data_IF_273828130573
#
_entry.id   IF_273828130573
#
_cell.length_a   1.000
_cell.length_b   1.000
_cell.length_c   1.000
_cell.angle_alpha   90.00
_cell.angle_beta   90.00
_cell.angle_gamma   90.00
#
_symmetry.space_group_name_H-M   'P 1'
#
loop_
_entity.id
_entity.type
_entity.pdbx_description
1 polymer ?
#
# COMPACT_ATOMS: atom_id res chain seq x y z
N UNK A 1 -13.72 -21.80 12.41
CA UNK A 1 -13.67 -22.48 10.88
C UNK A 1 -12.52 -23.31 11.32
N UNK A 2 -12.12 -24.63 10.26
CA UNK A 2 -10.36 -25.33 10.72
C UNK A 2 -9.78 -24.37 9.93
N UNK A 3 -10.15 -23.44 9.34
CA UNK A 3 -9.29 -22.57 8.74
C UNK A 3 -8.73 -21.66 9.34
N UNK A 4 -9.53 -21.09 10.39
CA UNK A 4 -9.52 -20.00 11.24
C UNK A 4 -8.50 -20.48 12.60
N UNK A 5 -8.71 -21.54 12.74
CA UNK A 5 -7.94 -22.28 13.88
C UNK A 5 -6.81 -22.98 13.62
N UNK A 6 -6.36 -23.64 12.31
CA UNK A 6 -5.55 -24.38 12.23
C UNK A 6 -4.81 -23.55 10.84
N UNK A 7 -5.27 -23.61 9.61
CA UNK A 7 -4.87 -23.20 8.32
C UNK A 7 -4.44 -21.89 8.36
N UNK A 8 -4.89 -20.94 8.70
CA UNK A 8 -4.31 -19.43 8.41
C UNK A 8 -3.25 -19.49 9.30
N UNK A 9 -3.35 -20.03 10.79
CA UNK A 9 -2.20 -19.32 11.56
C UNK A 9 -0.89 -20.24 10.80
N UNK A 10 -1.08 -21.62 10.79
CA UNK A 10 0.50 -21.97 9.85
C UNK A 10 0.91 -21.64 9.04
N UNK A 11 0.02 -21.33 7.77
CA UNK A 11 0.83 -20.47 6.92
C UNK A 11 1.51 -19.29 7.49
N UNK A 12 1.05 -18.52 8.29
CA UNK A 12 1.33 -17.42 8.84
C UNK A 12 3.02 -17.81 9.98
N UNK A 13 2.98 -18.56 10.17
CA UNK A 13 3.74 -19.43 10.84
C UNK A 13 5.16 -20.29 10.13
N UNK A 14 4.72 -20.05 9.00
CA UNK A 14 5.77 -20.94 8.01
C UNK A 14 6.02 -19.77 7.12
N UNK A 15 5.85 -18.56 7.35
CA UNK A 15 5.91 -17.39 6.18
C UNK A 15 5.12 -17.89 5.00
N UNK A 16 4.21 -18.16 4.68
CA UNK A 16 3.64 -18.26 3.82
C UNK A 16 2.61 -17.52 3.23
N UNK A 17 1.83 -16.74 1.88
CA UNK A 17 1.19 -16.02 2.04
C UNK A 17 -0.49 -16.62 2.75
N UNK A 18 -0.95 -15.82 3.21
CA UNK A 18 -2.13 -15.92 4.70
C UNK A 18 -3.09 -14.70 4.33
N UNK A 19 -4.42 -15.56 4.52
CA UNK A 19 -5.57 -14.39 4.65
C UNK A 19 -5.19 -13.90 6.09
N UNK A 20 -5.95 -12.42 6.21
CA UNK A 20 -5.94 -11.83 7.75
C UNK A 20 -6.47 -12.98 8.73
N UNK A 21 -8.09 -13.43 8.42
CA UNK A 21 -8.54 -14.25 9.41
C UNK A 21 -9.42 -15.56 8.58
N UNK A 22 -9.30 -16.02 7.29
CA UNK A 22 -10.13 -17.24 6.96
C UNK A 22 -9.41 -16.91 4.86
N UNK A 23 -9.33 -17.76 4.30
CA UNK A 23 -9.30 -18.05 2.79
C UNK A 23 -10.43 -18.33 2.42
N UNK A 24 -11.59 -17.95 3.07
CA UNK A 24 -12.78 -18.63 2.29
C UNK A 24 -13.56 -17.31 2.34
N UNK A 25 -12.84 -16.55 2.57
CA UNK A 25 -13.59 -15.03 1.99
C UNK A 25 -14.35 -14.80 0.81
N UNK A 26 -14.05 -15.13 -0.23
CA UNK A 26 -14.66 -15.07 -1.63
C UNK A 26 -16.20 -15.48 -1.56
N UNK A 27 -17.08 -14.52 -1.74
CA UNK A 27 -18.19 -15.30 -2.06
C UNK A 27 -18.56 -16.18 -3.05
N UNK A 28 -17.53 -16.49 -4.00
CA UNK A 28 -17.35 -17.75 -5.32
C UNK A 28 -16.98 -19.12 -4.62
N UNK A 29 -16.04 -18.86 -3.63
CA UNK A 29 -15.87 -20.22 -2.77
C UNK A 29 -16.78 -20.73 -1.89
N UNK A 30 -17.21 -19.93 -0.72
CA UNK A 30 -18.59 -19.90 0.08
C UNK A 30 -19.67 -20.79 -0.34
N UNK A 31 -20.42 -20.77 -1.48
CA UNK A 31 -21.49 -21.40 -2.38
C UNK A 31 -21.52 -22.97 -1.62
N UNK A 32 -22.32 -23.13 -1.18
CA UNK A 32 -23.26 -24.64 -0.86
C UNK A 32 -23.03 -25.42 -2.13
N UNK A 33 -22.46 -25.77 -3.12
CA UNK A 33 -21.77 -26.49 -3.79
C UNK A 33 -20.45 -27.22 -4.10
N UNK A 34 -21.05 -28.82 -4.53
CA UNK A 34 -19.52 -29.38 -4.41
C UNK A 34 -18.44 -29.16 -5.90
N UNK A 35 -17.18 -28.91 -5.07
CA UNK A 35 -16.39 -28.40 -6.20
C UNK A 35 -15.71 -29.43 -7.46
N UNK A 36 -17.03 -29.80 -7.66
CA UNK A 36 -16.64 -30.98 -9.59
C UNK A 36 -16.34 -30.11 -10.42
N UNK A 37 -16.04 -30.67 -11.65
CA UNK A 37 -15.53 -30.11 -12.78
C UNK A 37 -16.41 -29.26 -13.41
N UNK A 38 -17.75 -29.28 -12.92
CA UNK A 38 -18.88 -28.03 -13.05
C UNK A 38 -19.34 -27.48 -12.32
N UNK A 39 -17.95 -26.96 -11.50
CA UNK A 39 -18.46 -26.24 -10.71
C UNK A 39 -19.00 -25.14 -10.82
N UNK A 40 -20.51 -24.24 -10.59
CA UNK A 40 -20.81 -23.29 -10.86
C UNK A 40 -20.49 -21.62 -10.36
N UNK A 41 -20.13 -21.59 -9.18
CA UNK A 41 -19.35 -20.23 -8.58
C UNK A 41 -18.17 -19.76 -9.72
N UNK A 42 -17.97 -18.54 -9.95
CA UNK A 42 -17.86 -17.87 -10.30
C UNK A 42 -16.21 -17.05 -10.23
N UNK A 43 -15.27 -18.06 -10.65
CA UNK A 43 -14.13 -17.60 -10.70
C UNK A 43 -13.69 -17.01 -12.01
N UNK A 44 -13.15 -15.93 -11.70
CA UNK A 44 -13.27 -15.04 -13.17
C UNK A 44 -12.12 -15.72 -13.93
N UNK A 45 -10.70 -15.64 -13.93
CA UNK A 45 -9.70 -15.98 -14.68
C UNK A 45 -9.92 -17.67 -14.57
N UNK A 46 -10.25 -18.49 -16.02
CA UNK A 46 -10.60 -19.70 -16.42
C UNK A 46 -9.63 -20.82 -15.94
N UNK A 47 -8.16 -20.49 -16.24
CA UNK A 47 -7.42 -20.99 -16.22
C UNK A 47 -7.36 -21.28 -14.60
N UNK A 48 -7.11 -20.42 -13.70
CA UNK A 48 -7.36 -20.44 -12.07
C UNK A 48 -8.35 -21.31 -11.55
N UNK A 49 -9.50 -21.42 -12.55
CA UNK A 49 -11.08 -22.18 -12.45
C UNK A 49 -10.49 -23.83 -12.61
N UNK A 50 -9.89 -24.02 -14.07
CA UNK A 50 -9.54 -25.21 -14.40
C UNK A 50 -8.66 -26.06 -13.63
N UNK A 51 -6.99 -25.52 -13.40
CA UNK A 51 -6.31 -26.08 -12.01
C UNK A 51 -7.00 -26.07 -10.84
N UNK A 52 -7.99 -25.09 -10.32
CA UNK A 52 -8.24 -25.65 -9.03
C UNK A 52 -9.26 -26.48 -8.83
N UNK A 53 -9.79 -26.41 -9.83
CA UNK A 53 -11.50 -27.53 -9.78
C UNK A 53 -10.14 -29.01 -10.36
N UNK A 54 -9.38 -29.19 -11.20
CA UNK A 54 -8.17 -30.52 -11.49
C UNK A 54 -7.96 -30.75 -10.14
N UNK A 55 -7.21 -30.00 -9.74
CA UNK A 55 -6.41 -30.52 -8.65
C UNK A 55 -7.46 -31.32 -7.41
N UNK A 56 -8.80 -30.72 -7.24
CA UNK A 56 -9.58 -30.99 -6.23
C UNK A 56 -10.15 -32.18 -6.71
N UNK A 57 -10.45 -32.46 -7.78
CA UNK A 57 -11.23 -33.83 -8.17
C UNK A 57 -10.07 -35.11 -8.43
N UNK A 58 -8.61 -34.45 -8.57
CA UNK A 58 -7.62 -35.43 -8.65
C UNK A 58 -6.95 -36.03 -6.83
N UNK A 59 -7.18 -35.51 -6.19
CA UNK A 59 -7.56 -35.31 -4.82
C UNK A 59 -8.19 -36.16 -4.46
N UNK A 60 -9.68 -35.96 -4.28
CA UNK A 60 -11.20 -36.68 -4.11
C UNK A 60 -10.72 -38.29 -4.67
N UNK A 61 -9.98 -38.29 -6.10
CA UNK A 61 -10.03 -39.56 -7.07
C UNK A 61 -9.14 -40.46 -6.41
N UNK A 62 -7.68 -39.78 -6.02
CA UNK A 62 -6.37 -40.42 -5.03
C UNK A 62 -6.45 -39.79 -4.11
N UNK A 63 -7.22 -40.00 -3.06
CA UNK A 63 -6.67 -39.50 -1.61
C UNK A 63 -5.43 -39.83 -1.17
N UNK A 64 -4.49 -40.95 -1.13
CA UNK A 64 -3.25 -41.80 -1.23
C UNK A 64 -2.35 -40.40 -1.24
N UNK A 65 -2.73 -39.40 -2.72
CA UNK A 65 -1.51 -38.32 -3.15
C UNK A 65 -1.83 -36.77 -2.36
N UNK A 66 -2.93 -37.03 -1.85
CA UNK A 66 -3.15 -35.44 -0.75
C UNK A 66 -2.01 -34.78 -0.43
N UNK A 67 -1.60 -36.07 0.72
CA UNK A 67 -0.32 -34.99 1.55
C UNK A 67 0.80 -34.78 0.06
N UNK A 68 1.06 -35.58 -0.44
CA UNK A 68 1.75 -35.28 -1.76
C UNK A 68 1.74 -33.99 -2.63
N UNK A 69 0.40 -33.98 -2.97
CA UNK A 69 -0.18 -33.13 -3.54
C UNK A 69 -0.12 -31.88 -2.96
N UNK A 70 -0.15 -31.73 -1.41
CA UNK A 70 0.06 -30.35 -0.50
C UNK A 70 1.22 -29.90 -0.38
N UNK A 71 2.57 -30.95 -0.25
CA UNK A 71 3.44 -30.61 0.13
C UNK A 71 4.26 -29.55 -1.61
N UNK A 72 3.69 -30.28 -2.50
CA UNK A 72 3.95 -29.11 -4.26
C UNK A 72 3.39 -28.37 -4.03
N UNK A 73 2.31 -28.15 -3.82
CA UNK A 73 1.50 -26.75 -3.59
C UNK A 73 2.23 -25.91 -2.53
N UNK A 74 2.78 -26.17 -1.46
CA UNK A 74 3.43 -25.61 -0.43
C UNK A 74 4.82 -24.99 -1.12
N UNK A 75 5.62 -26.23 -1.82
CA UNK A 75 6.81 -25.90 -2.61
C UNK A 75 7.11 -24.92 -3.55
N UNK A 76 5.76 -24.79 -4.52
CA UNK A 76 5.68 -23.98 -5.21
C UNK A 76 5.16 -22.68 -4.93
N UNK A 77 4.35 -22.23 -3.86
CA UNK A 77 4.36 -21.29 -3.41
C UNK A 77 5.32 -20.27 -2.71
N UNK A 78 6.31 -21.35 -2.15
CA UNK A 78 7.84 -21.01 -1.86
C UNK A 78 8.41 -20.31 -2.64
N UNK A 79 9.22 -20.69 -3.97
CA UNK A 79 9.67 -21.20 -4.46
C UNK A 79 9.34 -19.83 -5.43
N UNK A 80 7.53 -19.03 -5.42
CA UNK A 80 7.34 -18.15 -6.36
C UNK A 80 7.42 -17.12 -5.65
N UNK A 81 6.88 -17.21 -3.90
CA UNK A 81 7.83 -16.04 -2.84
C UNK A 81 8.90 -15.59 -3.31
N UNK A 82 9.91 -16.57 -3.29
CA UNK A 82 11.75 -16.26 -3.15
C UNK A 82 11.51 -15.49 -4.90
N UNK A 83 11.18 -15.92 -5.80
CA UNK A 83 11.80 -15.58 -7.38
C UNK A 83 11.08 -14.36 -7.36
N UNK A 84 9.83 -13.84 -6.37
CA UNK A 84 9.34 -12.27 -5.97
C UNK A 84 10.13 -11.39 -5.16
N UNK A 85 11.09 -12.16 -4.43
CA UNK A 85 12.20 -11.42 -3.68
C UNK A 85 12.83 -10.33 -5.21
N UNK A 86 12.57 -9.02 -5.18
CA UNK A 86 13.50 -8.38 -5.94
C UNK A 86 14.57 -7.48 -5.09
N UNK A 87 15.60 -7.75 -5.36
CA UNK A 87 17.10 -6.42 -4.25
C UNK A 87 16.94 -5.33 -4.75
N UNK A 88 16.83 -4.31 -4.44
CA UNK A 88 16.76 -3.19 -5.06
C UNK A 88 18.63 -2.81 -5.29
N UNK A 89 19.39 -2.04 -6.01
CA UNK A 89 20.51 -1.90 -6.35
C UNK A 89 20.67 -0.85 -5.57
N UNK A 90 21.77 -0.85 -4.90
CA UNK A 90 22.31 0.60 -3.83
C UNK A 90 22.61 1.61 -5.17
N UNK A 91 22.44 2.73 -4.74
CA UNK A 91 23.31 4.36 -5.72
C UNK A 91 24.55 3.75 -5.20
N UNK A 92 25.24 3.76 -6.05
CA UNK A 92 27.13 3.70 -6.42
C UNK A 92 27.50 4.30 -6.00
N UNK A 93 27.12 6.06 -6.11
CA UNK A 93 27.96 7.41 -6.41
C UNK A 93 26.72 8.22 -6.34
N UNK A 94 26.38 8.64 -4.86
CA UNK A 94 25.28 9.68 -4.87
C UNK A 94 25.91 11.67 -4.91
N UNK A 95 27.16 11.83 -5.30
CA UNK A 95 26.78 12.42 -5.66
C UNK A 95 26.38 13.79 -6.63
N UNK A 96 25.78 12.69 -7.57
CA UNK A 96 24.47 13.59 -8.92
C UNK A 96 23.32 13.53 -8.58
N UNK A 97 22.49 13.33 -7.19
CA UNK A 97 21.88 13.20 -6.70
C UNK A 97 21.16 14.62 -6.13
N UNK A 98 20.44 15.18 -7.16
CA UNK A 98 19.42 16.23 -6.12
C UNK A 98 17.88 15.85 -6.17
N UNK A 99 17.39 17.15 -5.38
CA UNK A 99 15.99 16.68 -5.21
C UNK A 99 14.65 16.72 -6.89
N UNK A 100 15.49 17.71 -7.94
CA UNK A 100 14.37 17.65 -9.27
C UNK A 100 14.45 16.19 -9.65
N UNK A 101 16.24 15.43 -9.85
CA UNK A 101 16.32 13.91 -10.28
C UNK A 101 15.46 13.32 -9.51
N UNK A 102 15.15 13.28 -8.19
CA UNK A 102 14.22 11.75 -7.17
C UNK A 102 13.61 12.58 -7.54
N UNK A 103 12.40 13.37 -8.04
CA UNK A 103 10.73 14.04 -7.96
C UNK A 103 10.69 13.67 -9.44
N UNK A 104 11.71 13.30 -10.74
CA UNK A 104 11.66 12.45 -11.61
C UNK A 104 11.53 11.08 -11.53
N UNK A 105 12.41 11.08 -11.19
CA UNK A 105 12.76 8.98 -10.74
C UNK A 105 10.90 8.26 -9.73
N UNK A 106 10.71 9.07 -8.60
CA UNK A 106 9.31 9.11 -8.00
C UNK A 106 8.00 9.12 -9.26
N UNK A 107 8.14 10.42 -10.30
CA UNK A 107 7.02 10.34 -11.01
C UNK A 107 7.07 9.78 -12.16
N UNK A 108 8.19 8.77 -12.47
CA UNK A 108 8.52 7.78 -13.76
C UNK A 108 7.86 6.45 -12.92
N UNK A 109 8.41 5.92 -11.74
CA UNK A 109 8.16 5.22 -10.54
C UNK A 109 7.16 5.08 -10.84
N UNK A 110 5.68 5.74 -10.17
CA UNK A 110 4.33 6.29 -10.09
C UNK A 110 3.52 6.16 -11.46
N UNK A 111 3.89 6.23 -12.37
CA UNK A 111 3.17 6.45 -13.83
C UNK A 111 3.60 5.52 -14.57
N UNK A 112 4.21 4.85 -14.43
CA UNK A 112 4.63 3.46 -15.38
C UNK A 112 3.64 2.91 -15.35
N UNK A 113 3.28 2.27 -16.60
CA UNK A 113 1.72 1.65 -16.75
C UNK A 113 1.97 0.13 -16.43
N UNK A 114 2.23 -0.32 -15.21
CA UNK A 114 2.16 -1.71 -14.78
C UNK A 114 1.65 -2.73 -15.78
N UNK A 115 0.26 -2.96 -16.23
CA UNK A 115 -0.50 -3.65 -16.53
C UNK A 115 -1.14 -4.18 -15.28
N UNK A 116 -0.58 -4.16 -13.93
CA UNK A 116 -1.07 -5.21 -12.81
C UNK A 116 -1.69 -4.38 -11.83
N UNK A 117 -2.24 -4.62 -10.41
CA UNK A 117 -2.32 -4.09 -9.13
C UNK A 117 -0.89 -3.63 -8.46
N UNK A 118 -1.34 -2.72 -7.52
CA UNK A 118 -0.61 -2.66 -6.27
C UNK A 118 0.18 -1.41 -6.69
N UNK A 119 0.10 -0.54 -8.01
CA UNK A 119 0.90 0.53 -8.03
C UNK A 119 0.89 1.44 -7.30
N UNK A 120 -0.72 2.11 -6.91
CA UNK A 120 -1.28 2.79 -6.03
C UNK A 120 -0.62 2.70 -5.15
N UNK A 121 0.08 2.10 -4.37
CA UNK A 121 0.56 2.32 -3.23
C UNK A 121 2.41 3.15 -3.14
N UNK A 122 2.68 3.32 -4.59
CA UNK A 122 4.11 3.13 -4.73
C UNK A 122 4.04 5.00 -3.78
N UNK A 123 2.95 5.96 -4.47
CA UNK A 123 2.76 7.50 -3.73
C UNK A 123 3.09 7.29 -2.45
N UNK A 124 2.28 6.41 -1.71
CA UNK A 124 2.21 5.57 -0.65
C UNK A 124 3.36 5.82 0.61
N UNK A 125 4.32 4.97 -0.30
CA UNK A 125 5.75 3.97 0.34
C UNK A 125 6.52 5.22 0.57
N UNK A 126 6.65 6.17 -0.57
CA UNK A 126 7.40 7.50 -0.99
C UNK A 126 6.42 8.48 0.04
N UNK A 127 5.74 8.91 0.66
CA UNK A 127 5.03 9.88 1.05
C UNK A 127 5.49 9.40 3.02
N UNK A 128 5.11 7.79 3.01
CA UNK A 128 5.92 7.49 4.46
C UNK A 128 7.40 7.47 4.41
N UNK A 129 8.33 7.46 3.25
CA UNK A 129 9.66 7.25 3.27
C UNK A 129 9.67 8.70 4.16
N UNK A 130 9.43 9.48 2.95
CA UNK A 130 9.54 11.35 3.66
C UNK A 130 9.26 11.56 4.78
N UNK A 131 8.14 11.13 5.69
CA UNK A 131 7.59 11.87 6.59
C UNK A 131 8.48 10.49 8.18
N UNK A 132 9.18 9.56 7.78
CA UNK A 132 9.87 8.91 8.41
C UNK A 132 11.55 9.67 8.61
N UNK A 133 11.49 10.80 7.62
CA UNK A 133 12.68 11.11 7.67
C UNK A 133 12.38 12.82 8.37
N UNK A 134 11.01 13.68 8.22
CA UNK A 134 10.88 14.16 8.34
C UNK A 134 10.51 14.61 10.24
N UNK A 135 9.98 12.92 10.79
CA UNK A 135 9.87 12.63 12.22
C UNK A 135 11.14 12.40 12.57
N UNK A 136 12.17 12.62 12.14
CA UNK A 136 13.56 12.11 12.99
C UNK A 136 14.38 13.66 12.85
N UNK A 137 14.27 14.66 11.93
CA UNK A 137 14.80 15.32 11.57
C UNK A 137 14.21 16.79 12.10
N UNK A 138 13.28 17.13 12.17
CA UNK A 138 12.65 18.46 12.15
C UNK A 138 12.08 18.67 13.81
N UNK A 139 12.34 19.58 14.19
CA UNK A 139 11.42 19.79 15.77
C UNK A 139 9.87 19.75 16.21
N UNK A 140 9.49 19.97 15.01
CA UNK A 140 7.79 20.10 15.06
C UNK A 140 7.43 18.65 15.44
N UNK A 141 8.01 17.25 15.23
CA UNK A 141 7.87 15.82 15.19
C UNK A 141 8.46 15.48 16.46
N UNK A 142 9.46 16.28 17.16
CA UNK A 142 9.83 15.95 18.31
C UNK A 142 9.33 14.94 19.27
N UNK A 143 9.25 13.94 19.30
CA UNK A 143 8.62 12.99 20.60
C UNK A 143 7.38 12.22 19.80
N UNK A 144 7.15 12.84 18.57
CA UNK A 144 6.13 12.19 17.46
C UNK A 144 6.59 10.63 17.49
N UNK A 145 5.64 9.52 17.21
CA UNK A 145 5.56 8.30 16.72
C UNK A 145 4.77 8.15 15.07
N UNK A 146 5.82 7.88 14.11
CA UNK A 146 5.40 7.44 12.65
C UNK A 146 4.58 6.41 13.11
N UNK A 147 3.55 5.80 12.93
CA UNK A 147 2.66 4.32 12.41
C UNK A 147 3.50 3.65 11.79
N UNK A 148 3.75 2.48 12.16
CA UNK A 148 4.20 1.36 10.47
C UNK A 148 3.17 1.42 9.64
N UNK A 149 3.83 1.17 8.65
CA UNK A 149 3.36 1.64 7.14
C UNK A 149 2.20 -0.22 7.10
N UNK A 150 0.53 0.19 7.06
CA UNK A 150 -0.35 -0.61 6.95
C UNK A 150 -0.42 -1.71 5.42
N UNK A 151 -0.87 -2.19 5.66
CA UNK A 151 -1.55 -2.64 4.40
C UNK A 151 -2.82 -2.00 3.37
N UNK A 152 -2.46 -1.84 1.71
CA UNK A 152 -3.84 -0.83 1.55
C UNK A 152 -4.25 -2.26 1.08
N UNK A 153 -4.36 -3.56 0.73
CA UNK A 153 -5.95 -4.38 0.71
C UNK A 153 -6.77 -4.36 2.01
N UNK A 154 -6.10 -4.36 3.31
CA UNK A 154 -7.23 -4.09 4.18
C UNK A 154 -8.81 -3.27 3.97
N UNK A 155 -9.61 -3.86 4.18
CA UNK A 155 -10.84 -3.27 3.99
C UNK A 155 -11.39 -1.75 4.97
N UNK A 156 -11.80 -1.00 4.68
CA UNK A 156 -11.71 0.30 5.61
C UNK A 156 -12.86 -0.06 6.57
N UNK A 157 -13.53 -0.94 6.27
CA UNK A 157 -14.62 -1.55 7.38
C UNK A 157 -13.88 -2.11 8.74
N UNK A 158 -12.43 -2.38 8.15
CA UNK A 158 -11.60 -3.27 9.33
C UNK A 158 -10.96 -2.58 9.28
N UNK A 159 -9.95 -1.92 8.97
CA UNK A 159 -8.85 -0.84 9.11
C UNK A 159 -9.62 0.33 9.70
N UNK A 160 -9.46 0.35 11.34
CA UNK A 160 -9.48 1.47 12.17
C UNK A 160 -8.45 2.47 12.29
N UNK A 161 -8.03 2.97 10.79
CA UNK A 161 -7.24 3.97 10.55
C UNK A 161 -8.04 5.74 10.06
N UNK A 162 -6.98 6.68 10.58
CA UNK A 162 -7.35 7.84 10.13
C UNK A 162 -6.54 8.23 9.02
N UNK A 163 -6.21 7.66 8.17
CA UNK A 163 -5.40 7.73 6.93
C UNK A 163 -4.99 6.73 6.54
N UNK A 164 -3.87 6.79 5.75
CA UNK A 164 -2.53 6.13 5.01
C UNK A 164 -1.91 6.00 5.81
N UNK A 165 -1.27 7.25 6.12
CA UNK A 165 -0.61 7.28 7.04
C UNK A 165 -0.67 8.21 8.37
N UNK A 166 -0.12 7.70 9.46
CA UNK A 166 -0.57 8.61 10.47
C UNK A 166 0.58 8.80 11.63
N UNK A 167 0.55 9.83 11.83
CA UNK A 167 1.54 10.34 12.94
C UNK A 167 0.96 10.59 14.69
N UNK A 168 1.76 9.74 15.82
CA UNK A 168 0.93 10.23 16.93
C UNK A 168 1.94 10.83 18.21
N UNK A 169 1.41 11.81 18.96
CA UNK A 169 2.56 11.92 19.59
C UNK A 169 2.79 11.74 20.91
N UNK A 170 3.65 11.32 21.85
CA UNK A 170 4.11 10.59 23.61
C UNK A 170 3.02 10.09 23.90
N UNK A 171 1.88 10.72 24.16
CA UNK A 171 0.34 10.54 24.21
C UNK A 171 -0.44 9.46 23.51
N UNK A 172 0.07 9.23 22.48
CA UNK A 172 -0.38 8.26 21.61
C UNK A 172 -1.69 9.37 20.65
N UNK A 173 -1.48 10.23 21.46
CA UNK A 173 -3.00 10.78 20.46
C UNK A 173 -2.66 10.87 19.04
N UNK A 174 -3.33 11.28 17.83
CA UNK A 174 -3.22 11.26 16.57
C UNK A 174 -3.15 12.78 16.49
N UNK A 175 -1.60 13.16 15.75
CA UNK A 175 -1.73 14.58 15.30
C UNK A 175 -2.33 14.70 13.94
N UNK A 176 -1.35 13.75 13.16
CA UNK A 176 -1.57 14.28 11.56
C UNK A 176 -2.19 12.65 11.30
N UNK A 177 -2.94 13.10 10.09
CA UNK A 177 -3.51 12.08 9.17
C UNK A 177 -3.11 11.91 7.59
N UNK A 178 -2.92 11.54 6.81
CA UNK A 178 -2.48 11.67 5.64
C UNK A 178 -3.07 10.54 5.01
N UNK A 179 -3.76 10.79 3.84
CA UNK A 179 -4.99 10.48 2.69
C UNK A 179 -4.36 10.66 1.76
N UNK A 180 -4.01 9.67 0.85
CA UNK A 180 -3.29 9.83 -0.86
C UNK A 180 -4.23 8.73 -1.54
N UNK A 181 -4.18 9.69 -2.74
CA UNK A 181 -4.78 9.28 -4.00
C UNK A 181 -4.16 9.57 -5.42
N UNK A 182 -4.18 8.21 -5.73
CA UNK A 182 -3.64 8.23 -6.97
C UNK A 182 -4.60 8.30 -8.27
N UNK A 183 -4.45 9.32 -9.25
CA UNK A 183 -4.82 8.95 -10.67
C UNK A 183 -6.64 9.48 -10.37
N UNK A 184 -6.64 10.15 -8.90
CA UNK A 184 -8.29 10.70 -8.56
C UNK A 184 -8.21 12.12 -8.37
N UNK A 185 -9.29 12.99 -9.01
CA UNK A 185 -9.15 14.67 -8.63
C UNK A 185 -10.05 14.70 -7.91
N UNK A 186 -9.55 15.53 -6.56
CA UNK A 186 -10.01 16.04 -5.31
C UNK A 186 -11.14 16.40 -5.47
N UNK A 187 -12.53 15.97 -4.90
CA UNK A 187 -13.73 16.20 -4.97
C UNK A 187 -14.33 16.56 -3.40
N UNK A 188 -15.69 17.22 -3.79
CA UNK A 188 -16.73 17.20 -2.10
C UNK A 188 -16.78 15.86 -1.79
N UNK A 189 -17.03 15.09 -1.94
CA UNK A 189 -16.99 13.50 -1.53
C UNK A 189 -15.90 13.18 -0.85
N UNK A 190 -14.87 13.39 -0.75
CA UNK A 190 -13.29 13.38 -0.36
C UNK A 190 -13.70 13.95 0.79
N UNK A 191 -13.49 15.62 0.90
CA UNK A 191 -13.55 16.08 2.12
C UNK A 191 -14.71 15.62 2.78
N UNK A 192 -15.72 15.17 2.25
CA UNK A 192 -16.88 14.59 3.32
C UNK A 192 -16.54 13.27 4.40
N UNK A 193 -15.96 12.40 3.27
CA UNK A 193 -14.81 10.95 4.00
C UNK A 193 -14.72 11.66 5.10
N UNK A 194 -13.57 12.59 4.97
CA UNK A 194 -11.94 12.94 5.40
C UNK A 194 -12.85 13.32 6.92
N UNK A 195 -13.94 14.54 6.85
CA UNK A 195 -14.90 14.50 7.56
C UNK A 195 -14.99 13.95 8.87
N UNK A 196 -15.88 12.16 8.44
CA UNK A 196 -16.34 11.65 9.28
C UNK A 196 -15.14 10.95 9.97
N UNK A 197 -13.79 10.62 9.45
CA UNK A 197 -13.02 10.23 10.01
C UNK A 197 -12.12 11.08 10.77
N UNK A 198 -12.37 12.26 10.62
CA UNK A 198 -12.05 13.67 11.55
C UNK A 198 -12.81 13.97 12.87
N UNK A 199 -14.12 13.30 12.87
CA UNK A 199 -14.83 13.48 13.88
C UNK A 199 -14.40 12.27 14.56
N UNK A 200 -14.26 10.85 13.99
CA UNK A 200 -13.75 9.62 14.74
C UNK A 200 -12.39 9.53 15.34
N UNK A 201 -11.30 10.27 14.93
CA UNK A 201 -9.64 10.23 14.96
C UNK A 201 -9.62 11.48 15.92
N UNK A 202 -10.19 13.05 15.59
CA UNK A 202 -9.89 14.01 16.16
C UNK A 202 -8.25 14.06 16.19
N UNK A 203 -7.65 14.27 14.58
CA UNK A 203 -6.30 14.46 13.99
C UNK A 203 -6.45 16.02 14.67
N UNK A 204 -5.01 16.77 14.53
CA UNK A 204 -5.18 17.97 14.64
C UNK A 204 -4.87 18.75 13.05
N UNK A 205 -4.50 17.61 11.92
CA UNK A 205 -4.27 18.19 10.52
C UNK A 205 -4.63 16.58 10.05
N UNK A 206 -4.98 16.91 9.14
CA UNK A 206 -5.63 16.41 7.90
C UNK A 206 -5.45 16.19 6.77
N UNK A 207 -4.77 15.75 5.84
CA UNK A 207 -3.73 15.58 4.47
C UNK A 207 -4.47 14.95 3.85
N UNK A 208 -5.23 15.81 2.51
CA UNK A 208 -5.46 15.03 1.44
C UNK A 208 -4.54 15.37 -0.24
N UNK A 209 -4.13 14.35 -0.32
CA UNK A 209 -3.11 14.07 -1.62
C UNK A 209 -3.03 13.56 -2.51
N UNK A 210 -3.38 14.48 -3.53
CA UNK A 210 -3.66 13.76 -4.87
C UNK A 210 -2.67 13.60 -6.16
N UNK A 211 -2.58 12.96 -6.81
CA UNK A 211 -1.25 12.71 -7.97
C UNK A 211 -2.65 13.80 -9.56
N UNK A 212 -3.48 14.34 -8.90
CA UNK A 212 -5.06 14.49 -9.93
C UNK A 212 -5.19 15.92 -9.42
N UNK A 213 -5.37 16.83 -10.17
CA UNK A 213 -5.80 18.49 -9.48
C UNK A 213 -7.00 18.29 -9.06
N UNK A 214 -7.58 19.32 -8.18
CA UNK A 214 -8.69 19.96 -8.14
C UNK A 214 -9.98 19.76 -9.02
N UNK A 215 -10.85 19.14 -9.00
CA UNK A 215 -11.91 19.86 -10.01
C UNK A 215 -12.27 21.48 -9.40
N UNK A 216 -12.19 22.29 -10.50
CA UNK A 216 -12.60 23.91 -10.44
C UNK A 216 -13.93 23.65 -9.88
N UNK A 217 -15.01 23.28 -10.83
CA UNK A 217 -16.76 23.52 -10.03
C UNK A 217 -16.73 23.17 -8.56
N UNK A 218 -15.76 22.12 -8.27
CA UNK A 218 -15.83 22.31 -6.76
C UNK A 218 -14.96 22.88 -5.50
N UNK A 219 -14.13 23.54 -6.00
CA UNK A 219 -13.14 24.53 -5.24
C UNK A 219 -14.11 25.49 -3.89
N UNK A 220 -15.01 26.41 -4.15
CA UNK A 220 -15.71 26.94 -3.53
C UNK A 220 -15.87 26.11 -2.47
N UNK A 221 -16.65 24.95 -2.59
CA UNK A 221 -17.54 24.07 -1.83
C UNK A 221 -16.52 23.75 -0.78
N UNK A 222 -15.22 22.77 -1.84
CA UNK A 222 -14.48 21.97 -0.71
C UNK A 222 -13.97 23.44 -0.18
N UNK A 223 -13.22 24.66 -0.09
CA UNK A 223 -13.02 25.27 0.76
C UNK A 223 -13.84 25.78 1.73
N UNK A 224 -15.10 25.49 1.34
CA UNK A 224 -16.37 26.19 2.78
C UNK A 224 -16.54 25.00 3.76
N UNK A 225 -16.38 23.81 3.00
CA UNK A 225 -16.32 22.64 4.19
C UNK A 225 -15.20 22.68 4.68
N UNK A 226 -14.02 22.95 4.53
CA UNK A 226 -12.14 22.76 5.09
C UNK A 226 -12.60 24.23 6.31
N UNK A 227 -13.31 25.37 6.01
CA UNK A 227 -13.43 25.99 6.99
C UNK A 227 -14.27 25.92 7.79
N UNK A 228 -15.33 25.39 7.62
CA UNK A 228 -16.37 24.32 8.53
C UNK A 228 -15.94 23.69 9.34
N UNK A 229 -14.77 22.29 9.37
CA UNK A 229 -13.91 21.56 10.07
C UNK A 229 -13.42 22.49 10.96
N UNK A 230 -12.50 23.56 10.41
CA UNK A 230 -11.59 24.31 11.19
C UNK A 230 -12.11 25.04 12.27
N UNK A 231 -13.52 25.16 12.09
CA UNK A 231 -14.02 26.20 12.88
C UNK A 231 -14.83 25.33 13.96
N UNK A 232 -15.52 23.92 13.44
CA UNK A 232 -16.36 23.27 14.45
C UNK A 232 -15.82 22.34 15.24
N UNK A 233 -14.29 21.58 14.95
CA UNK A 233 -13.86 20.77 14.84
C UNK A 233 -11.98 20.56 15.33
N UNK A 234 -11.61 21.40 14.96
CA UNK A 234 -10.21 22.06 15.50
C UNK A 234 -9.14 21.37 14.38
N UNK A 235 -9.87 20.92 13.24
CA UNK A 235 -8.54 20.24 12.33
C UNK A 235 -8.28 20.92 11.27
N UNK A 236 -6.91 21.28 10.62
CA UNK A 236 -6.60 21.84 9.36
C UNK A 236 -6.78 20.99 8.63
N UNK A 237 -7.38 21.24 7.96
CA UNK A 237 -7.72 20.14 6.35
C UNK A 237 -6.24 20.67 5.38
N UNK A 238 -5.87 19.96 4.85
CA UNK A 238 -4.98 20.46 3.97
C UNK A 238 -4.98 19.45 2.42
N UNK A 239 -4.91 19.97 1.80
CA UNK A 239 -5.09 20.08 0.01
C UNK A 239 -3.99 20.25 -0.47
N UNK A 240 -3.19 19.35 -1.25
CA UNK A 240 -2.36 19.58 -2.32
C UNK A 240 -1.81 17.87 -3.45
N UNK A 241 -0.91 18.02 -3.82
CA UNK A 241 -0.60 17.22 -4.78
C UNK A 241 0.50 16.36 -4.35
N UNK A 242 0.97 15.17 -4.77
CA UNK A 242 1.14 14.28 -4.01
C UNK A 242 3.18 14.69 -4.44
N UNK A 243 3.21 14.88 -5.54
CA UNK A 243 4.78 15.88 -6.70
C UNK A 243 5.10 17.12 -5.84
N UNK A 244 3.90 17.70 -5.24
CA UNK A 244 4.34 18.71 -5.10
C UNK A 244 4.88 18.34 -3.58
N UNK A 245 4.30 18.24 -2.75
CA UNK A 245 4.52 17.53 -1.01
C UNK A 245 5.93 16.97 -1.01
N UNK A 246 6.00 16.15 -2.20
CA UNK A 246 7.46 14.71 -2.12
C UNK A 246 8.30 16.49 -2.22
N UNK A 247 7.99 16.93 -3.22
CA UNK A 247 9.52 18.33 -3.83
C UNK A 247 9.59 19.29 -2.70
N UNK A 248 8.43 19.95 -1.85
CA UNK A 248 8.55 20.90 -0.76
C UNK A 248 9.31 19.94 0.84
N UNK A 249 9.20 18.65 0.55
CA UNK A 249 9.52 18.19 1.90
C UNK A 249 10.68 17.54 1.49
N UNK A 250 11.71 16.98 0.95
CA UNK A 250 12.79 16.79 0.20
C UNK A 250 13.70 17.88 0.45
N UNK A 251 12.82 19.64 0.34
CA UNK A 251 14.04 20.48 0.78
C UNK A 251 14.49 20.44 2.13
N UNK A 252 13.35 19.49 3.49
CA UNK A 252 13.64 20.08 4.62
C UNK A 252 14.52 18.53 5.12
N UNK A 253 14.84 17.80 4.37
CA UNK A 253 16.05 16.11 5.04
C UNK A 253 17.11 16.92 4.84
N UNK A 254 18.08 16.57 5.36
CA UNK A 254 19.25 16.68 5.06
C UNK A 254 19.98 16.25 4.09
N UNK A 255 19.38 14.76 3.92
CA UNK A 255 20.32 14.01 2.69
C UNK A 255 18.83 13.19 1.92
N UNK A 256 19.05 13.57 0.43
CA UNK A 256 18.25 12.95 -0.40
C UNK A 256 18.38 11.76 -0.69
N UNK A 257 19.85 11.59 -0.60
CA UNK A 257 20.00 9.91 -0.66
C UNK A 257 19.61 8.74 0.00
N UNK A 258 19.69 9.29 1.28
CA UNK A 258 19.12 8.93 2.74
C UNK A 258 17.66 8.49 2.34
N UNK A 259 17.09 9.46 1.68
CA UNK A 259 15.34 9.46 1.78
C UNK A 259 15.31 7.98 0.39
N UNK A 260 16.07 8.15 -0.79
CA UNK A 260 16.30 6.99 -1.73
C UNK A 260 16.68 5.74 -1.16
N UNK A 261 17.59 5.49 -0.42
CA UNK A 261 17.69 4.30 0.54
C UNK A 261 16.25 3.65 1.10
N UNK A 262 15.77 4.61 2.00
CA UNK A 262 14.69 4.74 2.61
C UNK A 262 13.10 4.08 1.63
N UNK A 263 13.07 4.61 0.46
CA UNK A 263 11.99 4.16 -0.45
C UNK A 263 12.14 3.21 -1.03
N UNK A 264 14.02 2.83 -1.57
CA UNK A 264 14.08 1.73 -2.11
C UNK A 264 14.25 0.21 -0.99
N UNK A 265 14.03 0.81 0.21
CA UNK A 265 14.29 -0.58 1.26
C UNK A 265 12.69 -0.62 1.48
N UNK A 266 11.53 0.37 1.16
CA UNK A 266 10.32 -0.51 1.73
C UNK A 266 10.13 -0.76 0.37
N UNK A 267 10.00 -0.59 -0.75
CA UNK A 267 9.61 -1.09 -2.21
C UNK A 267 10.14 -1.93 -1.92
N UNK A 268 11.67 -2.71 -1.85
CA UNK A 268 11.80 -3.98 -1.21
C UNK A 268 10.98 -5.04 -0.49
N UNK A 269 10.65 -4.29 0.43
CA UNK A 269 10.18 -5.29 1.76
C UNK A 269 9.14 -5.36 1.74
N UNK A 270 8.03 -4.24 0.68
CA UNK A 270 6.68 -4.10 0.69
C UNK A 270 6.15 -5.87 -0.45
N UNK A 271 5.01 -6.40 0.26
CA UNK A 271 4.48 -7.51 0.13
C UNK A 271 3.35 -7.57 -0.84
N UNK A 272 2.87 -5.87 -1.10
CA UNK A 272 1.72 -5.88 -2.29
C UNK A 272 2.03 -5.40 -3.50
N UNK A 273 3.30 -5.20 -3.19
CA UNK A 273 3.94 -4.31 -4.70
C UNK A 273 4.68 -6.01 -5.63
N UNK A 274 3.95 -6.30 -6.75
CA UNK A 274 4.27 -7.09 -7.35
C UNK A 274 5.70 -6.87 -7.87
N UNK A 275 6.16 -8.42 -8.57
CA UNK A 275 8.21 -7.67 -9.14
C UNK A 275 8.30 -7.17 -9.80
N UNK A 276 7.33 -6.72 -10.75
CA UNK A 276 7.45 -5.78 -12.03
C UNK A 276 7.66 -4.16 -11.42
N UNK A 277 6.81 -3.94 -10.09
CA UNK A 277 7.74 -2.58 -9.99
C UNK A 277 8.35 -2.31 -9.21
N UNK A 278 8.97 -3.22 -8.47
CA UNK A 278 10.27 -3.57 -7.76
C UNK A 278 11.80 -3.52 -9.08
N UNK A 279 11.41 -4.19 -9.93
CA UNK A 279 12.44 -4.12 -11.00
C UNK A 279 12.14 -2.78 -11.59
N UNK A 280 11.24 -2.21 -11.76
CA UNK A 280 11.12 -0.92 -12.61
C UNK A 280 11.77 0.20 -11.67
N UNK A 281 11.82 0.24 -10.34
CA UNK A 281 12.72 1.01 -9.73
C UNK A 281 14.51 0.76 -10.00
N UNK A 282 14.40 -0.63 -10.04
CA UNK A 282 15.96 -0.55 -10.54
C UNK A 282 16.37 -0.16 -11.58
N UNK A 283 15.04 -0.30 -12.95
CA UNK A 283 15.47 0.46 -14.32
C UNK A 283 15.49 1.36 -14.17
N UNK A 284 14.92 2.23 -13.08
CA UNK A 284 15.29 4.08 -13.14
C UNK A 284 16.36 4.05 -12.32
N UNK A 285 16.85 3.41 -11.31
CA UNK A 285 18.01 3.84 -11.05
C UNK A 285 19.41 3.24 -11.22
N UNK A 286 19.68 2.97 -12.11
CA UNK A 286 20.46 1.99 -13.00
C UNK A 286 20.35 3.37 -14.35
N UNK A 287 19.77 4.11 -14.35
CA UNK A 287 20.01 5.06 -15.57
C UNK A 287 20.71 6.29 -14.83
N UNK A 288 20.54 6.39 -13.46
CA UNK A 288 21.42 7.71 -12.75
C UNK A 288 22.82 7.20 -12.43
N UNK A 289 22.90 5.76 -12.54
CA UNK A 289 24.49 5.05 -12.34
C UNK A 289 25.12 5.31 -13.52
N UNK A 290 24.63 4.76 -15.27
CA UNK A 290 25.12 4.79 -16.17
C UNK A 290 25.08 6.14 -16.95
N UNK A 291 24.95 7.23 -15.76
CA UNK A 291 25.32 9.07 -16.57
C UNK A 291 26.26 9.45 -15.67
#
# INVERSE_FOLDING_TARGET
TIDTQYITPTLKELGLPAMAESGWLTRSLEQPYPYTLNYNGKINNKDVKKAFLSIIDFVENHPEKTELITKLLLAQIKRATQANQITITKLADSEKLNIITVVHCLEAHFNHNYKTFGGSKLPVIALYAIYQRLTQELERYKGCILKDLGSHTASDRTSKTAGDIEIFDKNKKLIEAIEIKQGKPINLQMILNAKDKILKHSPRRYYILSSADILQEDQAKIQSEIESIANNHGCQVIINGIIPTLKYYLRLITSVEKFVEDYSNFVEEDKELQPIHKIEWNNILNTLISQ
#
